data_IF_179397769625
#
_entry.id   IF_179397769625
#
_cell.length_a   1.000
_cell.length_b   1.000
_cell.length_c   1.000
_cell.angle_alpha   90.00
_cell.angle_beta   90.00
_cell.angle_gamma   90.00
#
_symmetry.space_group_name_H-M   'P 1'
#
loop_
_entity.id
_entity.type
_entity.pdbx_description
1 polymer ?
#
# COMPACT_ATOMS: atom_id res chain seq x y z
N UNK A 1 -8.95 -12.71 -1.21
CA UNK A 1 -9.35 -12.03 -0.41
C UNK A 1 -10.10 -11.28 -0.92
N UNK A 2 -10.88 -9.92 -0.56
CA UNK A 2 -11.14 -8.51 -0.70
C UNK A 2 -10.26 -8.13 0.63
N UNK A 3 -9.69 -7.34 -0.32
CA UNK A 3 -8.90 -6.18 0.39
C UNK A 3 -8.79 -4.98 0.13
N UNK A 4 -8.53 -3.72 1.29
CA UNK A 4 -8.57 -2.52 0.50
C UNK A 4 -7.14 -1.84 0.79
N UNK A 5 -6.80 -1.09 -0.03
CA UNK A 5 -5.75 -0.43 -0.69
C UNK A 5 -5.58 0.78 -0.27
N UNK A 6 -4.26 1.41 0.43
CA UNK A 6 -4.16 2.86 1.14
C UNK A 6 -3.26 3.27 0.28
N UNK A 7 -3.60 4.06 -0.65
CA UNK A 7 -2.22 4.68 -1.24
C UNK A 7 -1.59 5.58 -0.31
N UNK A 8 -0.51 5.69 -0.02
CA UNK A 8 -0.04 6.93 0.95
C UNK A 8 0.12 8.10 -0.38
N UNK A 9 -0.63 8.92 0.96
CA UNK A 9 -0.85 10.32 0.22
C UNK A 9 -0.73 11.29 1.57
N UNK A 10 -0.33 12.80 1.29
CA UNK A 10 -0.46 14.01 2.27
C UNK A 10 -1.81 13.90 3.19
N UNK A 11 -3.41 13.61 2.07
CA UNK A 11 -4.41 13.94 1.97
C UNK A 11 -5.05 12.96 2.60
N UNK A 12 -4.75 11.81 3.31
CA UNK A 12 -5.81 11.20 3.23
C UNK A 12 -4.67 9.65 4.28
N UNK A 13 -3.85 9.21 3.90
CA UNK A 13 -2.81 8.18 4.20
C UNK A 13 -1.71 8.18 4.06
N UNK A 14 -0.94 8.78 5.63
CA UNK A 14 0.23 8.93 5.99
C UNK A 14 1.16 7.67 6.40
N UNK A 15 2.32 7.81 6.08
CA UNK A 15 3.45 6.56 6.18
C UNK A 15 3.47 5.72 7.50
N UNK A 16 3.04 6.94 8.66
CA UNK A 16 2.63 6.25 9.90
C UNK A 16 0.96 5.92 10.43
N UNK A 17 0.87 4.63 10.38
CA UNK A 17 -0.09 3.49 10.26
C UNK A 17 -1.10 4.09 11.34
N UNK A 18 -0.53 3.78 12.61
CA UNK A 18 -1.73 4.08 13.71
C UNK A 18 -2.96 3.20 13.67
N UNK A 19 -2.64 1.80 13.21
CA UNK A 19 -4.00 0.81 13.17
C UNK A 19 -3.54 -0.20 12.68
N UNK A 20 -3.88 -1.14 13.04
CA UNK A 20 -3.20 -2.79 12.31
C UNK A 20 -2.36 -3.42 13.49
N UNK A 21 -2.40 -2.75 14.40
CA UNK A 21 -1.35 -2.80 15.89
C UNK A 21 0.20 -2.45 15.42
N UNK A 22 0.76 -1.76 14.49
CA UNK A 22 1.58 -1.01 14.08
C UNK A 22 2.01 0.20 15.27
N UNK A 23 2.85 0.29 15.51
CA UNK A 23 3.55 1.48 16.02
C UNK A 23 4.07 2.18 15.10
N UNK A 24 4.86 3.42 15.48
CA UNK A 24 5.81 4.05 14.61
C UNK A 24 6.95 3.41 14.12
N UNK A 25 7.39 2.54 15.61
CA UNK A 25 9.32 1.95 15.52
C UNK A 25 8.76 0.76 13.89
N UNK A 26 7.23 -0.07 14.03
CA UNK A 26 6.96 -0.89 13.47
C UNK A 26 6.78 -0.27 11.68
N UNK A 27 6.03 0.46 11.08
CA UNK A 27 6.25 1.53 10.58
C UNK A 27 7.70 2.03 9.78
N UNK A 28 8.52 2.46 10.66
CA UNK A 28 10.06 2.72 10.13
C UNK A 28 10.85 1.56 10.04
N UNK A 29 10.69 0.46 11.02
CA UNK A 29 11.11 -0.56 10.21
C UNK A 29 10.54 -1.57 8.92
N UNK A 30 9.74 -1.27 8.76
CA UNK A 30 8.82 -1.80 7.38
C UNK A 30 9.15 -1.12 6.41
N UNK A 31 8.96 0.23 6.31
CA UNK A 31 9.20 1.18 5.46
C UNK A 31 10.64 1.39 5.21
N UNK A 32 11.23 1.17 5.80
CA UNK A 32 12.89 1.32 5.43
C UNK A 32 13.84 0.58 5.06
N UNK A 33 13.22 -1.26 4.91
CA UNK A 33 12.81 -2.10 4.00
C UNK A 33 12.95 -1.91 2.58
N UNK A 34 12.93 -0.70 2.42
CA UNK A 34 12.71 -0.43 0.88
C UNK A 34 13.61 0.98 0.75
N UNK A 35 14.69 0.45 -0.44
CA UNK A 35 15.55 1.40 -0.96
C UNK A 35 15.32 2.66 -1.54
N UNK A 36 13.76 2.56 -2.05
CA UNK A 36 13.25 3.76 -2.20
C UNK A 36 13.15 4.75 -1.16
N UNK A 37 12.79 4.33 -0.07
CA UNK A 37 12.51 4.86 1.07
C UNK A 37 13.67 5.29 2.09
N UNK A 38 14.56 4.74 1.92
CA UNK A 38 15.71 5.39 2.72
C UNK A 38 15.94 6.83 2.94
N UNK A 39 16.09 7.55 2.21
CA UNK A 39 16.05 9.22 2.12
C UNK A 39 14.96 9.69 3.20
N UNK A 40 13.77 8.87 3.14
CA UNK A 40 12.68 9.50 4.17
C UNK A 40 12.39 9.10 5.19
N UNK A 41 12.88 7.91 5.47
CA UNK A 41 13.50 7.22 7.10
C UNK A 41 13.27 8.22 8.60
N UNK A 42 14.11 9.33 8.05
CA UNK A 42 14.54 10.41 9.41
C UNK A 42 13.50 11.14 9.51
N UNK A 43 12.97 11.04 8.10
CA UNK A 43 12.15 12.77 8.18
C UNK A 43 10.11 12.43 8.20
N UNK A 44 10.15 11.01 7.85
CA UNK A 44 8.46 10.71 7.16
C UNK A 44 7.22 11.23 7.93
N UNK A 45 7.98 10.89 9.50
CA UNK A 45 7.00 11.35 10.91
C UNK A 45 7.11 13.03 11.03
N UNK A 46 7.59 13.95 10.14
CA UNK A 46 7.78 15.39 10.72
C UNK A 46 6.78 16.03 9.58
N UNK A 47 6.29 16.91 10.66
CA UNK A 47 5.20 17.76 9.30
C UNK A 47 5.83 18.40 8.39
N UNK A 48 6.83 18.43 8.82
CA UNK A 48 7.54 19.46 7.43
C UNK A 48 7.65 18.74 6.35
N UNK A 49 7.87 17.03 6.54
CA UNK A 49 7.89 16.01 4.91
C UNK A 49 6.30 15.48 4.73
N UNK A 50 5.46 16.22 5.15
CA UNK A 50 3.91 16.62 4.78
C UNK A 50 4.04 17.51 3.84
N UNK A 51 4.48 18.12 3.43
CA UNK A 51 5.19 19.38 2.86
C UNK A 51 5.34 19.37 1.60
N UNK A 52 6.59 18.17 1.86
CA UNK A 52 7.80 17.87 1.03
C UNK A 52 7.28 16.46 0.09
N UNK A 53 6.27 15.63 0.43
CA UNK A 53 5.97 14.60 0.34
C UNK A 53 4.94 14.94 -0.90
N UNK A 54 4.28 16.09 -1.08
CA UNK A 54 3.80 16.55 -2.68
C UNK A 54 4.10 16.59 -3.78
N UNK A 55 5.65 17.10 -3.22
CA UNK A 55 6.65 17.34 -4.58
C UNK A 55 7.55 16.80 -4.80
N UNK A 56 7.99 15.23 -4.14
CA UNK A 56 9.42 14.72 -3.99
C UNK A 56 8.88 13.58 -3.76
N UNK A 57 7.79 12.64 -3.58
CA UNK A 57 7.21 11.52 -3.87
C UNK A 57 6.43 11.22 -4.97
N UNK A 58 4.96 11.95 -5.09
CA UNK A 58 4.16 12.51 -6.52
C UNK A 58 4.96 12.72 -7.25
N UNK A 59 5.76 13.76 -7.62
CA UNK A 59 6.95 13.82 -8.27
C UNK A 59 7.80 12.54 -9.07
N UNK A 60 8.21 11.44 -8.05
CA UNK A 60 8.13 9.76 -7.97
C UNK A 60 7.79 9.19 -9.11
N UNK A 61 8.80 8.42 -9.49
CA UNK A 61 7.61 7.04 -10.63
C UNK A 61 7.79 6.05 -9.32
N UNK A 62 8.30 6.15 -8.41
CA UNK A 62 7.75 5.26 -6.87
C UNK A 62 6.48 5.13 -6.14
N UNK A 63 5.44 4.61 -6.11
CA UNK A 63 3.95 4.64 -5.10
C UNK A 63 4.29 3.81 -4.13
N UNK A 64 4.09 4.50 -2.96
CA UNK A 64 3.54 3.59 -1.68
C UNK A 64 2.49 3.07 -1.46
N UNK A 65 2.53 1.61 -0.30
CA UNK A 65 1.00 1.45 -0.47
C UNK A 65 1.04 0.91 0.89
N UNK A 66 -0.24 0.40 1.64
CA UNK A 66 -0.57 -0.32 2.64
C UNK A 66 -1.48 -1.07 2.00
N UNK A 67 -2.11 -2.43 1.76
CA UNK A 67 -2.79 -3.60 1.10
C UNK A 67 -3.32 -4.30 2.71
N UNK A 68 -4.85 -4.11 3.05
CA UNK A 68 -5.52 -4.52 4.34
C UNK A 68 -5.88 -5.78 3.70
N UNK A 69 -5.66 -7.13 3.69
CA UNK A 69 -7.04 -7.87 3.47
C UNK A 69 -8.00 -7.90 4.46
N UNK A 70 -9.34 -7.94 4.21
CA UNK A 70 -10.86 -7.37 4.92
C UNK A 70 -10.85 -9.21 5.02
N UNK A 71 -11.52 -10.05 3.88
CA UNK A 71 -12.24 -11.05 4.00
C UNK A 71 -11.86 -11.91 3.18
N UNK A 72 -11.75 -13.36 3.24
CA UNK A 72 -11.99 -14.18 2.41
C UNK A 72 -13.03 -13.87 1.55
N UNK A 73 -12.74 -14.68 0.04
CA UNK A 73 -13.83 -14.62 -0.51
C UNK A 73 -14.49 -15.46 -0.64
N UNK A 74 -16.46 -15.69 -0.84
CA UNK A 74 -17.11 -16.61 -0.95
C UNK A 74 -16.81 -18.33 -0.99
N UNK A 75 -16.58 -18.03 -1.95
CA UNK A 75 -15.77 -19.35 -2.47
C UNK A 75 -14.34 -19.49 -1.98
N UNK A 76 -14.03 -19.28 -1.24
CA UNK A 76 -12.42 -19.76 -0.79
C UNK A 76 -12.73 -20.77 0.39
N UNK A 77 -11.94 -21.78 0.34
CA UNK A 77 -12.03 -22.31 1.64
C UNK A 77 -11.09 -21.81 2.29
N UNK A 78 -11.41 -22.23 3.60
CA UNK A 78 -10.44 -21.93 5.04
C UNK A 78 -9.34 -22.83 5.14
N UNK A 79 -8.21 -22.19 4.76
CA UNK A 79 -7.29 -23.13 5.18
C UNK A 79 -6.27 -22.66 6.17
N UNK A 80 -6.19 -24.05 7.03
CA UNK A 80 -6.09 -23.95 8.23
C UNK A 80 -4.26 -23.59 8.11
N UNK A 81 -3.60 -22.64 9.08
CA UNK A 81 -2.39 -21.65 9.37
C UNK A 81 -2.17 -20.31 8.68
N UNK A 82 -3.65 -20.21 7.26
CA UNK A 82 -3.96 -18.86 6.57
C UNK A 82 -4.14 -18.15 7.66
N UNK A 83 -3.91 -16.38 7.86
CA UNK A 83 -4.31 -14.94 8.58
C UNK A 83 -4.26 -14.52 7.19
N UNK A 84 -5.39 -13.49 7.18
CA UNK A 84 -5.48 -12.01 6.84
C UNK A 84 -5.46 -11.08 7.61
N UNK A 85 -5.03 -10.90 9.31
CA UNK A 85 -5.20 -10.37 10.67
C UNK A 85 -4.01 -9.41 10.10
N UNK A 86 -2.83 -9.71 9.40
CA UNK A 86 -1.79 -8.73 9.08
C UNK A 86 -2.11 -7.84 8.16
N UNK A 87 -1.26 -6.81 7.82
CA UNK A 87 -0.87 -5.51 6.72
C UNK A 87 -0.20 -5.77 5.72
N UNK A 88 -0.46 -5.41 4.46
CA UNK A 88 1.10 -5.40 3.64
C UNK A 88 1.67 -4.18 3.45
N UNK A 89 3.36 -4.29 3.74
CA UNK A 89 3.64 -2.83 3.25
C UNK A 89 4.23 -3.26 1.62
N UNK A 90 4.10 -1.88 0.81
CA UNK A 90 3.96 -2.13 -0.67
C UNK A 90 4.70 -1.18 -1.54
N UNK A 91 5.49 -1.08 -2.52
CA UNK A 91 6.12 -0.03 -3.17
C UNK A 91 5.80 -0.88 -4.49
N UNK A 92 5.78 0.33 -5.53
CA UNK A 92 5.61 0.13 -6.90
C UNK A 92 6.34 0.85 -7.86
N UNK A 93 6.96 0.35 -8.83
CA UNK A 93 7.51 2.01 -9.66
C UNK A 93 7.38 1.77 -10.88
N UNK A 94 6.76 2.85 -11.17
CA UNK A 94 5.84 2.88 -12.44
C UNK A 94 6.53 2.65 -13.48
N UNK A 95 7.82 3.17 -13.56
CA UNK A 95 8.69 2.71 -14.97
C UNK A 95 8.40 1.15 -15.54
N UNK A 96 9.04 0.60 -14.24
CA UNK A 96 9.04 -0.70 -14.61
C UNK A 96 8.18 -1.62 -14.50
N UNK A 97 6.87 -1.35 -13.65
CA UNK A 97 5.49 -2.05 -13.39
C UNK A 97 5.98 -3.11 -11.92
N UNK A 98 7.24 -3.16 -11.29
CA UNK A 98 8.32 -3.72 -10.22
C UNK A 98 7.76 -3.37 -8.62
N UNK A 99 6.93 -4.45 -8.59
CA UNK A 99 6.77 -4.27 -6.86
C UNK A 99 7.11 -5.25 -6.03
N UNK A 100 7.49 -4.60 -4.50
CA UNK A 100 7.65 -5.34 -3.56
C UNK A 100 7.05 -4.76 -2.20
N UNK A 101 6.76 -6.19 -1.53
CA UNK A 101 6.09 -5.68 -0.46
C UNK A 101 6.65 -6.75 0.74
N UNK A 102 6.22 -6.51 2.13
CA UNK A 102 6.56 -6.97 3.24
C UNK A 102 5.65 -7.23 3.97
N UNK A 103 4.90 -8.40 4.64
CA UNK A 103 3.99 -8.83 5.37
C UNK A 103 3.90 -8.63 7.21
N UNK A 104 3.32 -7.48 7.76
CA UNK A 104 3.23 -7.39 9.06
C UNK A 104 2.02 -7.95 10.02
N UNK A 105 2.34 -8.79 10.99
CA UNK A 105 1.89 -9.29 11.65
C UNK A 105 2.22 -9.00 13.36
N UNK A 106 1.50 -8.01 13.84
CA UNK A 106 1.78 -8.03 15.24
C UNK A 106 2.78 -9.44 16.10
N UNK A 107 1.86 -10.01 16.84
CA UNK A 107 2.88 -11.13 17.86
C UNK A 107 3.75 -11.86 17.00
N UNK A 108 3.82 -12.04 15.44
CA UNK A 108 3.91 -13.24 14.42
C UNK A 108 5.32 -12.67 13.87
N UNK A 109 5.83 -11.07 14.26
CA UNK A 109 6.57 -10.66 13.34
C UNK A 109 7.66 -9.75 14.17
N UNK A 110 8.00 -10.70 14.97
CA UNK A 110 9.09 -9.60 15.68
C UNK A 110 10.32 -10.69 15.03
N UNK A 111 10.54 -11.82 14.30
CA UNK A 111 11.63 -12.26 13.55
C UNK A 111 12.19 -10.83 12.72
N UNK A 112 13.34 -11.47 12.39
CA UNK A 112 14.26 -10.23 12.01
C UNK A 112 14.09 -9.70 10.40
N UNK A 113 13.60 -10.66 9.74
CA UNK A 113 12.96 -10.76 8.30
C UNK A 113 11.57 -11.17 8.11
N UNK A 114 10.97 -10.33 7.98
CA UNK A 114 9.33 -10.64 7.91
C UNK A 114 9.50 -11.01 6.23
N UNK A 115 8.19 -11.56 6.24
CA UNK A 115 8.04 -12.86 4.57
C UNK A 115 7.79 -11.12 3.71
N UNK A 116 8.63 -11.37 2.44
CA UNK A 116 8.50 -10.52 1.09
C UNK A 116 8.03 -11.06 -0.01
N UNK A 117 7.26 -10.61 -0.50
CA UNK A 117 6.29 -10.72 -1.81
C UNK A 117 7.11 -9.74 -2.89
N UNK A 118 7.15 -10.17 -3.93
CA UNK A 118 7.30 -9.73 -5.26
C UNK A 118 6.03 -9.57 -6.35
N UNK A 119 6.05 -8.44 -7.05
CA UNK A 119 5.00 -9.06 -8.15
C UNK A 119 5.43 -7.55 -8.95
N UNK A 120 4.58 -8.04 -9.95
CA UNK A 120 4.49 -7.08 -11.37
C UNK A 120 3.19 -6.66 -12.29
N UNK A 121 2.84 -5.45 -11.90
CA UNK A 121 2.14 -4.86 -12.50
C UNK A 121 2.27 -4.87 -14.03
N UNK A 122 1.54 -5.32 -15.03
CA UNK A 122 1.94 -5.20 -16.38
C UNK A 122 0.65 -4.04 -16.87
N UNK A 123 0.46 -2.82 -17.37
CA UNK A 123 -0.32 -2.03 -17.71
C UNK A 123 -1.35 -3.19 -18.79
N UNK A 124 -2.24 -3.27 -18.18
CA UNK A 124 -3.35 -4.00 -19.24
C UNK A 124 -3.08 -2.96 -20.20
N UNK A 125 -2.55 -2.71 -21.42
CA UNK A 125 -2.96 -1.74 -22.46
C UNK A 125 -4.43 -1.72 -23.31
N UNK A 126 -5.55 -1.01 -22.26
CA UNK A 126 -6.71 -0.94 -23.08
C UNK A 126 -6.50 -0.20 -24.02
N UNK A 127 -6.64 -0.05 -25.45
CA UNK A 127 -6.46 -0.07 -26.56
C UNK A 127 -7.52 1.34 -26.82
N UNK A 128 -6.75 2.81 -27.31
CA UNK A 128 -7.56 3.76 -27.15
C UNK A 128 -8.94 4.00 -26.60
N UNK A 129 -8.99 4.44 -25.71
CA UNK A 129 -10.34 5.16 -25.36
C UNK A 129 -10.02 6.43 -24.77
N UNK A 130 -11.18 7.71 -25.49
CA UNK A 130 -10.33 9.36 -25.39
C UNK A 130 -10.35 9.93 -23.58
N UNK A 131 -9.84 10.60 -23.50
CA UNK A 131 -8.95 11.18 -22.11
C UNK A 131 -10.50 11.37 -20.73
N UNK A 132 -11.91 11.43 -21.63
CA UNK A 132 -13.12 11.41 -20.82
C UNK A 132 -13.80 10.28 -20.43
N UNK A 133 -13.40 8.86 -20.98
CA UNK A 133 -13.50 7.72 -20.82
C UNK A 133 -12.28 6.73 -19.76
N UNK A 134 -11.53 7.61 -19.55
CA UNK A 134 -10.54 6.90 -18.43
C UNK A 134 -10.66 7.12 -16.96
N UNK A 135 -11.45 8.55 -17.15
CA UNK A 135 -11.74 8.77 -15.61
C UNK A 135 -12.80 8.04 -14.78
N UNK A 136 -13.77 8.20 -16.24
CA UNK A 136 -15.19 7.48 -15.66
C UNK A 136 -14.63 5.52 -15.17
N UNK A 137 -13.54 5.21 -16.27
CA UNK A 137 -13.76 3.79 -16.17
C UNK A 137 -12.50 3.63 -14.99
N UNK A 138 -11.77 3.93 -14.05
CA UNK A 138 -10.65 4.11 -13.09
C UNK A 138 -11.66 4.54 -11.97
N UNK A 139 -12.78 5.25 -12.02
CA UNK A 139 -13.73 5.09 -10.80
C UNK A 139 -14.82 4.16 -10.66
N UNK A 140 -14.73 3.16 -11.64
CA UNK A 140 -15.41 1.93 -12.13
C UNK A 140 -14.85 0.87 -11.45
N UNK A 141 -13.16 0.87 -11.82
CA UNK A 141 -12.61 -0.09 -11.43
C UNK A 141 -12.43 -0.35 -9.99
N UNK A 142 -11.75 1.15 -9.23
CA UNK A 142 -11.18 1.22 -8.11
C UNK A 142 -12.52 1.69 -7.48
N UNK A 143 -13.49 0.95 -7.30
CA UNK A 143 -14.89 0.91 -6.56
C UNK A 143 -14.94 2.05 -4.91
N UNK A 144 -14.63 2.81 -5.31
CA UNK A 144 -14.85 3.62 -4.21
C UNK A 144 -16.03 2.95 -3.61
N UNK A 145 -15.51 2.27 -2.55
CA UNK A 145 -16.54 1.89 -0.96
C UNK A 145 -16.72 3.15 0.01
N UNK A 146 -17.52 4.07 -0.72
CA UNK A 146 -18.08 5.52 0.28
C UNK A 146 -19.05 4.38 1.34
N UNK A 147 -19.14 4.17 2.55
CA UNK A 147 -19.91 3.72 3.21
C UNK A 147 -20.75 5.00 3.76
N UNK A 148 -21.91 4.61 2.95
CA UNK A 148 -22.66 5.85 3.61
C UNK A 148 -23.00 4.49 4.59
N UNK A 149 -22.73 4.96 5.81
CA UNK A 149 -23.42 4.56 7.47
C UNK A 149 -23.49 6.13 8.02
N UNK A 150 -25.30 6.11 7.70
CA UNK A 150 -25.63 6.94 8.72
C UNK A 150 -25.91 8.55 8.04
#
# INVERSE_FOLDING_TARGET
TFSALEVIDESKFHFITHKYQTDFAVDKDMWSRFDSFAQYTSTFHTRAFSKEYSETVTGSNIRFFRLKELSLHPTAQHLEGCSFDGVYYMKLDLDTGQGEGFYFRGSRNSAADPPKVSFTFSPVRRYCMSPQAELSAYEATCGYVTDEFM
#
